data_IF_803152176297
#
_entry.id   IF_803152176297
#
_cell.length_a   1.000
_cell.length_b   1.000
_cell.length_c   1.000
_cell.angle_alpha   90.00
_cell.angle_beta   90.00
_cell.angle_gamma   90.00
#
_symmetry.space_group_name_H-M   'P 1'
#
loop_
_entity.id
_entity.type
_entity.pdbx_description
1 polymer ?
#
# COMPACT_ATOMS: atom_id res chain seq x y z
N UNK A 1 7.58 -1.91 -1.50
CA UNK A 1 6.67 -1.91 -0.49
C UNK A 1 7.77 -2.57 1.12
N UNK A 2 8.43 -3.42 0.77
CA UNK A 2 9.62 -3.86 2.03
C UNK A 2 10.01 -3.00 2.74
N UNK A 3 10.23 -1.66 2.17
CA UNK A 3 11.25 -0.59 2.77
C UNK A 3 10.12 0.41 4.06
N UNK A 4 9.00 0.39 2.77
CA UNK A 4 8.27 0.93 3.37
C UNK A 4 7.39 0.57 5.24
N UNK A 5 6.96 -0.73 5.00
CA UNK A 5 6.71 -1.35 5.81
C UNK A 5 7.82 -1.47 6.86
N UNK A 6 9.09 -1.91 6.57
CA UNK A 6 10.27 -1.45 8.01
C UNK A 6 10.00 -0.51 8.48
N UNK A 7 10.25 0.98 7.82
CA UNK A 7 10.32 1.90 8.66
C UNK A 7 8.93 2.32 9.14
N UNK A 8 7.62 1.85 8.87
CA UNK A 8 6.68 1.97 9.93
C UNK A 8 6.83 1.03 10.81
N UNK A 9 7.15 -0.56 10.77
CA UNK A 9 7.17 -0.45 12.04
C UNK A 9 8.44 -0.25 13.17
N UNK A 10 9.12 0.63 12.56
CA UNK A 10 10.52 0.59 13.54
C UNK A 10 9.87 1.88 14.52
N UNK A 11 9.12 2.85 13.92
CA UNK A 11 8.44 4.06 14.49
C UNK A 11 6.65 3.90 14.98
N UNK A 12 6.10 2.90 15.40
CA UNK A 12 4.92 2.86 15.97
C UNK A 12 4.43 2.00 16.41
N UNK A 13 3.43 1.46 17.37
CA UNK A 13 2.89 -0.21 17.49
C UNK A 13 1.65 -0.55 16.42
N UNK A 14 1.80 -0.39 15.63
CA UNK A 14 0.90 -0.66 14.35
C UNK A 14 0.96 -2.21 14.40
N UNK A 15 -0.02 -2.25 14.00
CA UNK A 15 -0.46 -3.71 13.08
C UNK A 15 -0.47 -3.66 11.64
N UNK A 16 -0.25 -4.86 11.42
CA UNK A 16 -0.13 -4.88 9.42
C UNK A 16 -0.80 -5.59 9.01
N UNK A 17 -1.93 -5.44 7.96
CA UNK A 17 -2.56 -6.49 7.73
C UNK A 17 -1.88 -6.86 6.08
N UNK A 18 -1.53 -7.79 5.27
CA UNK A 18 -0.99 -7.83 4.77
C UNK A 18 -1.27 -8.44 3.23
N UNK A 19 -2.69 -8.01 2.52
CA UNK A 19 -3.28 -8.56 1.93
C UNK A 19 -2.20 -8.58 0.12
N UNK A 20 -1.90 -9.42 -0.29
CA UNK A 20 -0.76 -10.21 -0.90
C UNK A 20 -1.47 -11.20 -2.21
N UNK A 21 -1.09 -10.86 -3.62
CA UNK A 21 -1.51 -11.83 -4.38
C UNK A 21 -0.69 -13.59 -4.18
N UNK A 22 -0.94 -14.17 -5.35
CA UNK A 22 -0.47 -15.77 -5.16
C UNK A 22 0.43 -15.87 -5.92
N UNK A 23 0.72 -14.89 -7.00
CA UNK A 23 2.14 -15.00 -7.73
C UNK A 23 3.42 -15.24 -6.73
N UNK A 24 4.49 -15.52 -7.53
CA UNK A 24 5.42 -15.88 -6.86
C UNK A 24 5.90 -14.82 -6.37
N UNK A 25 6.35 -13.24 -7.15
CA UNK A 25 6.94 -12.72 -6.67
C UNK A 25 6.16 -11.97 -5.23
N UNK A 26 5.06 -12.34 -4.91
CA UNK A 26 4.26 -11.28 -4.24
C UNK A 26 4.28 -12.40 -3.07
N UNK A 27 4.49 -13.85 -3.14
CA UNK A 27 4.72 -14.42 -2.30
C UNK A 27 6.11 -14.57 -1.53
N UNK A 28 7.04 -14.43 -2.43
CA UNK A 28 8.76 -14.01 -2.06
C UNK A 28 8.36 -13.12 -1.12
N UNK A 29 8.03 -11.96 -1.30
CA UNK A 29 8.30 -10.92 -0.52
C UNK A 29 7.16 -10.87 1.15
N UNK A 30 5.72 -11.56 0.92
CA UNK A 30 5.00 -12.02 2.48
C UNK A 30 6.18 -12.74 3.12
N UNK A 31 6.77 -13.79 2.63
CA UNK A 31 7.73 -14.93 3.12
C UNK A 31 9.22 -13.90 4.19
N UNK A 32 9.61 -12.99 3.08
CA UNK A 32 10.65 -12.36 3.80
C UNK A 32 9.85 -11.57 4.72
N UNK A 33 8.67 -11.10 4.63
CA UNK A 33 8.12 -10.07 6.03
C UNK A 33 7.70 -10.94 7.19
N UNK A 34 7.38 -12.11 6.81
CA UNK A 34 7.10 -13.08 7.97
C UNK A 34 7.92 -13.75 8.48
N UNK A 35 9.18 -13.38 8.09
CA UNK A 35 10.87 -14.25 8.42
C UNK A 35 11.05 -12.54 9.16
N UNK A 36 10.60 -11.69 9.27
CA UNK A 36 11.84 -10.39 9.76
C UNK A 36 11.21 -10.40 11.17
N UNK A 37 12.38 -9.46 11.83
CA UNK A 37 12.05 -9.14 13.29
C UNK A 37 10.62 -8.65 13.77
N UNK A 38 9.59 -8.27 12.99
CA UNK A 38 8.51 -7.49 12.43
C UNK A 38 7.39 -8.58 12.89
N UNK A 39 7.50 -10.00 12.71
CA UNK A 39 6.50 -11.16 12.08
C UNK A 39 5.24 -11.06 12.87
N UNK A 40 5.41 -10.86 14.38
CA UNK A 40 4.84 -10.63 14.89
C UNK A 40 3.36 -9.62 15.54
N UNK A 41 3.71 -8.83 14.68
CA UNK A 41 2.93 -7.68 14.36
C UNK A 41 2.49 -7.45 12.53
N UNK A 42 2.24 -8.51 11.52
CA UNK A 42 1.92 -8.90 10.62
C UNK A 42 1.03 -9.89 10.55
N UNK A 43 -0.03 -9.69 9.69
CA UNK A 43 -1.18 -10.64 9.17
C UNK A 43 -1.15 -10.80 8.07
N UNK A 44 -0.98 -12.00 7.35
CA UNK A 44 -0.96 -12.47 6.19
C UNK A 44 -2.57 -12.71 6.17
N UNK A 45 -2.74 -12.09 4.77
CA UNK A 45 -3.97 -12.06 4.45
C UNK A 45 -4.27 -13.02 3.12
N UNK A 46 -3.44 -13.48 2.70
CA UNK A 46 -3.10 -14.01 1.22
C UNK A 46 -4.23 -15.10 1.51
N UNK A 47 -4.75 -15.96 2.17
CA UNK A 47 -5.42 -17.22 2.36
C UNK A 47 -6.83 -16.71 2.50
N UNK A 48 -7.44 -15.00 2.22
CA UNK A 48 -8.77 -14.60 2.57
C UNK A 48 -9.52 -14.37 1.30
N UNK A 49 -10.37 -14.35 1.24
CA UNK A 49 -10.84 -13.70 -0.45
C UNK A 49 -11.29 -12.19 0.04
N UNK A 50 -11.50 -11.63 -0.95
CA UNK A 50 -12.00 -10.30 -1.30
C UNK A 50 -13.17 -10.10 -0.38
N UNK A 51 -14.17 -10.40 0.01
CA UNK A 51 -14.89 -9.83 0.74
C UNK A 51 -14.45 -10.13 2.61
N UNK A 52 -13.58 -11.28 2.17
CA UNK A 52 -14.02 -11.39 3.70
C UNK A 52 -12.69 -10.12 4.17
N UNK A 53 -11.75 -9.71 3.34
CA UNK A 53 -10.95 -8.34 3.59
C UNK A 53 -11.71 -7.74 3.84
N UNK A 54 -12.86 -7.01 3.23
CA UNK A 54 -13.51 -5.80 3.58
C UNK A 54 -13.82 -5.47 4.61
N UNK A 55 -14.09 -6.16 5.79
CA UNK A 55 -14.20 -6.08 7.11
C UNK A 55 -13.08 -5.30 7.96
N UNK A 56 -11.94 -6.41 7.30
CA UNK A 56 -10.37 -6.24 8.02
C UNK A 56 -10.06 -4.31 7.58
N UNK A 57 -10.03 -4.32 6.30
CA UNK A 57 -9.74 -3.00 5.24
C UNK A 57 -10.95 -1.60 6.32
N UNK A 58 -12.17 -1.66 6.52
CA UNK A 58 -12.85 -1.45 7.20
C UNK A 58 -12.49 -0.34 8.47
N UNK A 59 -11.69 -1.22 9.21
CA UNK A 59 -11.36 -1.47 10.52
C UNK A 59 -9.83 -0.83 10.21
N UNK A 60 -8.63 -0.62 9.47
CA UNK A 60 -7.92 0.09 9.34
C UNK A 60 -7.76 1.41 9.29
N UNK A 61 -6.41 1.80 9.98
CA UNK A 61 -6.10 3.55 9.86
C UNK A 61 -6.18 4.30 8.60
N UNK A 62 -5.28 3.01 7.98
CA UNK A 62 -4.90 3.65 6.60
C UNK A 62 -3.72 2.81 5.74
N UNK A 63 -4.57 2.90 4.57
CA UNK A 63 -4.78 1.81 3.12
C UNK A 63 -2.98 2.14 2.53
N UNK A 64 -2.17 1.51 2.56
CA UNK A 64 -1.40 1.58 1.82
C UNK A 64 -0.72 0.64 0.59
N UNK A 65 -1.02 0.81 -0.73
CA UNK A 65 -1.08 -0.19 -1.86
C UNK A 65 -0.65 0.69 -3.70
N UNK A 66 -0.49 -0.53 -4.12
CA UNK A 66 -0.51 0.12 -5.63
C UNK A 66 -2.17 0.34 -6.43
N UNK A 67 -1.71 0.82 -7.31
CA UNK A 67 -2.67 0.96 -7.88
C UNK A 67 -3.30 -0.67 -8.51
N UNK A 68 -4.48 -0.61 -7.61
CA UNK A 68 -5.09 -2.11 -7.93
C UNK A 68 -6.42 -1.67 -7.59
N UNK A 69 -6.99 -3.36 -7.31
CA UNK A 69 -8.73 -3.00 -6.88
C UNK A 69 -8.93 -2.50 -5.21
N UNK A 70 -7.87 -2.62 -4.23
CA UNK A 70 -7.65 -2.41 -2.97
C UNK A 70 -7.71 -0.98 -3.07
N UNK A 71 -6.94 0.18 -4.01
CA UNK A 71 -6.90 1.20 -3.61
C UNK A 71 -8.50 1.80 -3.78
N UNK A 72 -9.06 0.91 -4.39
CA UNK A 72 -10.30 1.76 -4.90
C UNK A 72 -11.39 1.37 -3.81
N UNK A 73 -11.39 0.00 -3.71
CA UNK A 73 -11.96 -0.66 -2.24
C UNK A 73 -11.73 0.45 -1.11
N UNK A 74 -10.66 0.52 -0.32
CA UNK A 74 -10.07 0.91 0.95
C UNK A 74 -11.10 2.71 0.52
N UNK A 75 -10.72 2.77 -0.69
CA UNK A 75 -11.15 4.91 -0.91
C UNK A 75 -12.97 4.88 -0.46
N UNK A 76 -13.27 3.96 -1.34
CA UNK A 76 -15.08 3.39 -0.82
C UNK A 76 -15.20 3.45 0.28
N UNK A 77 -14.58 2.52 1.10
CA UNK A 77 -14.88 2.17 2.76
C UNK A 77 -14.09 3.65 3.01
N UNK A 78 -14.03 4.74 2.92
CA UNK A 78 -13.68 5.98 3.53
C UNK A 78 -12.10 5.98 4.11
N UNK A 79 -11.62 4.83 3.73
CA UNK A 79 -10.31 4.74 4.44
C UNK A 79 -9.10 5.64 3.48
N UNK A 80 -8.14 7.02 3.83
CA UNK A 80 -7.03 7.34 3.81
C UNK A 80 -6.21 5.95 3.22
N UNK A 81 -6.00 5.97 2.00
CA UNK A 81 -5.16 5.46 1.02
C UNK A 81 -4.47 5.90 0.25
N UNK A 82 -3.04 5.71 0.45
CA UNK A 82 -1.68 6.52 -0.26
C UNK A 82 -1.57 4.84 -1.82
N UNK A 83 -1.85 5.32 -2.49
CA UNK A 83 -2.16 4.58 -4.10
C UNK A 83 -0.49 5.08 -4.74
N UNK A 84 0.22 3.99 -4.84
CA UNK A 84 1.56 3.69 -5.58
C UNK A 84 1.13 4.09 -7.02
N UNK A 85 1.26 5.58 -7.68
CA UNK A 85 0.79 5.13 -8.86
C UNK A 85 2.07 5.61 -9.73
N UNK A 86 2.36 3.81 -10.70
CA UNK A 86 3.58 3.87 -11.30
C UNK A 86 3.65 3.85 -12.90
N UNK A 87 2.51 3.19 -13.28
CA UNK A 87 2.59 3.02 -14.78
C UNK A 87 1.07 3.11 -15.20
N UNK A 88 0.04 3.64 -14.33
CA UNK A 88 -1.64 4.18 -14.89
C UNK A 88 -1.43 5.62 -14.74
N UNK A 89 -2.52 6.56 -15.56
CA UNK A 89 -2.87 7.83 -15.14
C UNK A 89 -3.56 8.05 -14.01
N UNK A 90 -3.03 9.02 -13.57
CA UNK A 90 -3.18 9.71 -11.82
C UNK A 90 -4.80 10.16 -12.04
N UNK A 91 -6.01 10.00 -13.08
CA UNK A 91 -7.18 9.83 -12.57
C UNK A 91 -7.68 8.83 -11.75
N UNK A 92 -6.72 7.53 -12.13
CA UNK A 92 -7.12 6.00 -11.36
C UNK A 92 -7.43 6.08 -10.14
N UNK A 93 -6.12 7.14 -9.53
CA UNK A 93 -5.11 7.15 -8.15
C UNK A 93 -5.84 8.38 -7.13
N UNK A 94 -6.68 9.31 -8.14
CA UNK A 94 -7.31 10.69 -7.62
C UNK A 94 -8.14 11.51 -7.76
N UNK A 95 -9.21 10.20 -7.67
CA UNK A 95 -10.78 10.77 -8.27
C UNK A 95 -11.70 10.83 -6.25
N UNK A 96 -11.18 10.32 -5.51
CA UNK A 96 -11.73 10.36 -4.10
C UNK A 96 -10.72 11.21 -3.21
N UNK A 97 -11.18 12.06 -1.96
CA UNK A 97 -10.61 12.89 -1.45
C UNK A 97 -9.71 11.74 0.30
N UNK A 98 -10.09 10.49 -0.26
CA UNK A 98 -9.37 9.35 0.40
C UNK A 98 -8.02 8.65 -0.19
N UNK A 99 -8.39 9.17 -1.76
CA UNK A 99 -7.16 8.67 -2.21
C UNK A 99 -5.45 9.82 -1.95
N UNK A 100 -4.36 9.01 -2.51
CA UNK A 100 -3.41 10.20 -1.97
C UNK A 100 -2.31 9.41 -2.83
N UNK A 101 -2.23 10.01 -3.78
CA UNK A 101 -1.26 9.38 -4.96
C UNK A 101 0.23 9.65 -4.78
N UNK A 102 1.12 8.59 -5.03
CA UNK A 102 2.30 8.86 -4.92
C UNK A 102 3.12 8.80 -6.22
N UNK A 103 3.77 9.62 -6.66
CA UNK A 103 4.55 8.88 -8.53
C UNK A 103 5.78 8.90 -8.16
N UNK A 104 6.38 8.21 -9.31
CA UNK A 104 7.74 8.11 -9.12
C UNK A 104 8.50 9.27 -9.13
N UNK A 105 9.91 9.37 -9.00
CA UNK A 105 10.64 10.46 -8.61
C UNK A 105 11.41 10.98 -10.14
N UNK A 106 10.95 12.02 -10.36
CA UNK A 106 11.41 12.83 -11.37
C UNK A 106 10.21 13.01 -12.65
N UNK A 107 9.23 12.26 -12.00
CA UNK A 107 7.40 12.32 -13.34
C UNK A 107 6.93 13.57 -12.37
N UNK A 108 6.00 14.09 -13.80
CA UNK A 108 5.05 15.38 -13.11
C UNK A 108 3.69 14.82 -13.40
N UNK A 109 3.59 13.99 -13.93
CA UNK A 109 2.48 12.87 -13.87
C UNK A 109 3.02 11.21 -14.76
N UNK A 110 1.96 10.48 -14.34
CA UNK A 110 1.88 9.04 -14.92
C UNK A 110 1.40 8.44 -15.85
N UNK A 111 1.78 7.40 -16.97
CA UNK A 111 0.71 7.32 -17.78
C UNK A 111 1.22 5.22 -18.32
N UNK A 112 0.76 4.54 -18.70
CA UNK A 112 0.49 3.36 -18.83
C UNK A 112 2.05 2.98 -19.48
N UNK A 113 2.74 3.52 -19.77
CA UNK A 113 4.10 3.87 -20.42
C UNK A 113 5.39 4.43 -19.70
N UNK A 114 4.65 4.97 -18.35
CA UNK A 114 6.19 5.43 -17.59
C UNK A 114 6.46 4.24 -17.16
N UNK A 115 6.40 3.15 -16.67
CA UNK A 115 6.80 2.02 -16.15
C UNK A 115 8.11 2.63 -15.17
N UNK A 116 7.09 3.15 -13.85
CA UNK A 116 8.50 3.90 -13.14
C UNK A 116 8.26 3.22 -11.80
N UNK A 117 7.24 2.03 -11.58
CA UNK A 117 8.00 1.10 -10.26
C UNK A 117 9.31 1.23 -9.24
N UNK A 118 10.28 1.38 -9.80
CA UNK A 118 11.22 0.92 -9.09
C UNK A 118 11.63 2.98 -8.71
N UNK A 119 11.12 3.80 -9.48
CA UNK A 119 11.54 4.90 -8.93
C UNK A 119 10.08 5.41 -7.82
N UNK A 120 9.54 4.52 -7.42
CA UNK A 120 8.43 5.12 -6.35
C UNK A 120 9.04 5.30 -4.91
N UNK A 121 9.69 6.29 -4.56
CA UNK A 121 10.32 6.43 -3.49
C UNK A 121 9.65 6.27 -2.03
N UNK A 122 10.41 5.23 -1.25
CA UNK A 122 9.76 4.96 -0.03
C UNK A 122 9.92 6.05 1.16
N UNK A 123 10.72 6.50 1.20
CA UNK A 123 10.47 7.79 1.74
C UNK A 123 9.50 8.89 1.67
N UNK A 124 8.99 9.25 0.72
CA UNK A 124 7.71 9.69 0.48
C UNK A 124 6.12 9.14 0.57
N UNK A 125 5.84 7.98 0.41
CA UNK A 125 5.28 6.94 0.76
C UNK A 125 5.36 6.87 2.61
N UNK A 126 6.03 6.55 3.00
CA UNK A 126 6.44 6.64 4.80
C UNK A 126 6.08 8.70 5.39
N UNK A 127 6.57 9.49 4.49
CA UNK A 127 6.11 11.28 4.96
C UNK A 127 4.64 11.03 5.08
N UNK A 128 3.96 10.59 3.75
CA UNK A 128 2.44 10.73 3.63
C UNK A 128 1.61 9.82 4.80
N UNK A 129 2.14 8.70 5.32
CA UNK A 129 1.96 8.04 5.96
C UNK A 129 2.24 7.98 7.31
N UNK A 130 3.01 9.35 7.87
CA UNK A 130 2.97 10.12 8.68
C UNK A 130 1.97 11.35 9.10
N UNK A 131 1.87 11.81 7.67
CA UNK A 131 0.85 12.96 8.04
C UNK A 131 -0.69 12.57 7.61
N UNK A 132 -1.24 11.78 7.50
CA UNK A 132 -2.33 11.12 7.32
C UNK A 132 -2.76 10.07 9.09
N UNK A 133 -1.27 10.03 9.88
CA UNK A 133 -2.11 9.75 11.34
C UNK A 133 -2.26 11.01 12.32
N UNK A 134 -1.85 12.34 11.59
CA UNK A 134 -1.66 12.89 12.70
C UNK A 134 -2.57 14.41 11.94
#
# INVERSE_FOLDING_TARGET
LGDVYKRQCDTNAAKFFLATGKDIDEQIILEEIMNSKFKDRCIPLDNLNIVDILPIIKNCDISICNDSSFSHLSAALEIPTIVMMADTPLVYGDYSPNMHPIIPDGYKTVSHNTLGKNKINPEKVFKKYIELLN
#
